data_IF_963042267288
#
_entry.id   IF_963042267288
#
_cell.length_a   1.000
_cell.length_b   1.000
_cell.length_c   1.000
_cell.angle_alpha   90.00
_cell.angle_beta   90.00
_cell.angle_gamma   90.00
#
_symmetry.space_group_name_H-M   'P 1'
#
loop_
_entity.id
_entity.type
_entity.pdbx_description
1 polymer ?
#
# COMPACT_ATOMS: atom_id res chain seq x y z
N UNK A 1 -61.82 -6.90 46.89
CA UNK A 1 -60.60 -7.63 46.32
C UNK A 1 -60.02 -6.95 45.57
N UNK A 2 -58.63 -5.86 45.55
CA UNK A 2 -58.11 -5.23 44.50
C UNK A 2 -56.80 -5.78 43.83
N UNK A 3 -56.81 -5.99 43.30
CA UNK A 3 -55.26 -6.34 42.14
C UNK A 3 -54.31 -5.82 42.10
N UNK A 4 -52.87 -6.19 42.51
CA UNK A 4 -51.92 -5.91 42.64
C UNK A 4 -51.42 -4.93 41.68
N UNK A 5 -51.26 -4.00 40.84
CA UNK A 5 -50.42 -3.52 39.92
C UNK A 5 -49.37 -2.50 40.30
N UNK A 6 -47.92 -3.21 41.14
CA UNK A 6 -47.17 -2.76 40.82
C UNK A 6 -45.57 -3.94 40.59
N UNK A 7 -46.43 -4.71 39.65
CA UNK A 7 -45.07 -5.35 38.90
C UNK A 7 -44.88 -5.06 37.44
N UNK A 8 -45.92 -4.59 36.64
CA UNK A 8 -45.79 -4.52 35.43
C UNK A 8 -44.83 -3.22 35.13
N UNK A 9 -44.40 -2.02 35.91
CA UNK A 9 -43.40 -1.05 35.37
C UNK A 9 -42.14 -1.87 35.67
N UNK A 10 -41.71 -2.66 36.67
CA UNK A 10 -40.51 -3.57 36.37
C UNK A 10 -39.47 -3.87 35.30
N UNK A 11 -40.76 -4.66 34.39
CA UNK A 11 -40.20 -5.21 33.70
C UNK A 11 -39.99 -4.36 32.30
N UNK A 12 -40.83 -3.60 31.75
CA UNK A 12 -40.42 -2.27 31.30
C UNK A 12 -39.05 -1.72 31.39
N UNK A 13 -38.77 -1.48 32.51
CA UNK A 13 -37.39 -0.52 32.22
C UNK A 13 -36.16 -1.52 31.91
N UNK A 14 -36.11 -2.91 32.22
CA UNK A 14 -34.89 -3.58 31.88
C UNK A 14 -35.00 -4.07 30.30
N UNK A 15 -35.98 -3.94 29.76
CA UNK A 15 -36.07 -4.09 28.16
C UNK A 15 -35.51 -2.95 27.54
N UNK A 16 -35.53 -1.56 28.15
CA UNK A 16 -35.23 -0.78 27.28
C UNK A 16 -33.64 -0.53 27.60
N UNK A 17 -33.10 -0.97 28.89
CA UNK A 17 -31.85 -0.99 29.21
C UNK A 17 -30.51 -1.97 28.32
N UNK A 18 -31.74 -3.34 27.87
CA UNK A 18 -30.87 -4.18 26.65
C UNK A 18 -31.25 -3.40 25.43
N UNK A 19 -32.27 -2.46 24.96
CA UNK A 19 -32.07 -2.17 23.63
C UNK A 19 -30.62 -0.06 23.95
N UNK A 20 -30.32 0.03 24.58
CA UNK A 20 -29.21 0.84 24.44
C UNK A 20 -27.83 0.28 24.39
N UNK A 21 -27.60 -0.74 24.31
CA UNK A 21 -26.27 -1.81 24.11
C UNK A 21 -25.93 -2.58 23.03
N UNK A 22 -26.29 -2.03 22.07
CA UNK A 22 -26.05 -2.59 20.56
C UNK A 22 -24.53 -2.63 20.28
N UNK A 23 -23.93 -2.16 20.97
CA UNK A 23 -21.81 -2.72 20.44
C UNK A 23 -21.58 -4.17 21.25
N UNK A 24 -21.87 -4.72 20.61
CA UNK A 24 -21.05 -6.17 21.37
C UNK A 24 -19.73 -5.98 21.79
N UNK A 25 -20.10 -5.89 23.29
CA UNK A 25 -18.19 -5.86 23.58
C UNK A 25 -17.45 -6.92 23.23
N UNK A 26 -17.86 -7.92 22.71
CA UNK A 26 -16.95 -9.08 21.90
C UNK A 26 -16.57 -8.95 20.88
N UNK A 27 -17.28 -8.22 20.00
CA UNK A 27 -16.73 -8.10 18.66
C UNK A 27 -16.18 -6.95 18.17
N UNK A 28 -15.57 -6.49 17.95
CA UNK A 28 -14.69 -5.82 17.63
C UNK A 28 -15.20 -5.41 16.47
N UNK A 29 -15.11 -3.73 16.04
CA UNK A 29 -16.18 -3.18 14.97
C UNK A 29 -15.46 -3.95 13.77
N UNK A 30 -16.48 -4.04 12.87
CA UNK A 30 -16.02 -5.17 11.75
C UNK A 30 -15.59 -4.30 10.13
N UNK A 31 -15.36 -2.93 11.09
CA UNK A 31 -14.34 -2.58 10.13
C UNK A 31 -12.80 -2.02 9.87
N UNK A 32 -12.21 -2.17 8.97
CA UNK A 32 -11.16 -1.92 8.75
C UNK A 32 -10.64 -0.76 9.81
N UNK A 33 -9.23 -1.50 9.86
CA UNK A 33 -8.99 -0.84 11.35
C UNK A 33 -8.56 0.51 11.08
N UNK A 34 -9.22 2.08 12.29
CA UNK A 34 -9.29 3.43 11.78
C UNK A 34 -7.38 3.36 11.64
N UNK A 35 -6.88 3.64 12.20
CA UNK A 35 -5.11 3.27 12.20
C UNK A 35 -4.99 3.31 10.59
N UNK A 36 -4.99 2.47 9.87
CA UNK A 36 -5.05 2.31 8.60
C UNK A 36 -5.60 3.17 7.95
N UNK A 37 -6.68 4.21 7.89
CA UNK A 37 -7.18 5.10 7.14
C UNK A 37 -6.32 6.14 7.25
N UNK A 38 -6.19 6.33 8.69
CA UNK A 38 -5.60 7.87 9.19
C UNK A 38 -3.67 7.72 8.52
N UNK A 39 -3.07 6.94 8.24
CA UNK A 39 -1.84 6.80 7.44
C UNK A 39 -2.12 7.35 6.13
N UNK A 40 -3.18 7.30 4.80
CA UNK A 40 -3.13 7.48 3.87
C UNK A 40 -3.76 8.70 3.66
N UNK A 41 -3.32 9.96 4.92
CA UNK A 41 -3.93 11.61 4.91
C UNK A 41 -2.71 11.70 4.42
N UNK A 42 -1.68 11.23 4.56
CA UNK A 42 -0.39 12.10 4.06
C UNK A 42 0.84 11.06 3.21
N UNK A 43 1.41 11.84 2.19
CA UNK A 43 2.14 11.04 1.32
C UNK A 43 3.31 9.73 1.71
N UNK A 44 3.61 9.94 2.81
CA UNK A 44 5.01 9.25 3.84
C UNK A 44 4.40 8.20 4.54
N UNK A 45 2.65 8.39 5.12
CA UNK A 45 1.88 7.59 5.82
C UNK A 45 1.44 6.63 4.59
N UNK A 46 0.89 7.01 3.49
CA UNK A 46 0.93 5.96 2.40
C UNK A 46 2.38 4.59 2.26
N UNK A 47 3.21 5.56 2.28
CA UNK A 47 4.36 4.45 2.39
C UNK A 47 4.45 3.49 3.26
N UNK A 48 4.48 4.15 4.49
CA UNK A 48 4.61 3.53 5.78
C UNK A 48 3.65 2.04 5.31
N UNK A 49 2.03 2.48 5.22
CA UNK A 49 1.17 1.63 5.06
C UNK A 49 1.74 0.19 3.87
N UNK A 50 2.47 1.09 3.14
CA UNK A 50 2.79 -0.15 2.07
C UNK A 50 3.93 -1.33 3.13
N UNK A 51 4.90 -0.94 3.62
CA UNK A 51 5.45 -1.62 4.87
C UNK A 51 4.95 -2.33 5.22
N UNK A 52 4.14 -1.64 6.46
CA UNK A 52 2.85 -2.64 6.99
C UNK A 52 2.08 -3.92 6.13
N UNK A 53 1.83 -3.17 4.81
CA UNK A 53 0.77 -4.49 3.83
C UNK A 53 1.89 -5.82 3.18
N UNK A 54 3.04 -5.30 3.31
CA UNK A 54 4.35 -6.59 3.06
C UNK A 54 4.50 -7.07 4.54
N UNK A 55 4.77 -6.28 5.74
CA UNK A 55 5.38 -7.51 6.80
C UNK A 55 4.37 -8.11 7.71
N UNK A 56 2.61 -8.07 7.05
CA UNK A 56 1.47 -8.18 7.83
C UNK A 56 1.25 -9.76 6.63
N UNK A 57 1.63 -9.26 4.82
CA UNK A 57 1.30 -10.25 3.85
C UNK A 57 -0.60 -9.70 3.81
N UNK A 58 -0.96 -8.42 4.10
CA UNK A 58 -2.40 -8.05 4.06
C UNK A 58 -2.39 -7.94 2.04
N UNK A 59 -2.69 -8.50 1.65
CA UNK A 59 -2.87 -8.08 0.00
C UNK A 59 -4.05 -7.83 0.21
N UNK A 60 -5.50 -7.69 0.60
CA UNK A 60 -6.57 -6.27 1.17
C UNK A 60 -5.10 -4.80 1.18
N UNK A 61 -4.56 -4.64 2.10
CA UNK A 61 -3.65 -3.64 2.45
C UNK A 61 -3.60 -3.02 1.04
N UNK A 62 -2.40 -4.02 0.82
CA UNK A 62 -1.38 -4.18 -1.20
C UNK A 62 -2.89 -2.94 -1.29
N UNK A 63 -3.77 -3.98 -1.99
CA UNK A 63 -4.53 -3.33 -2.65
C UNK A 63 -5.31 -2.14 -2.69
N UNK A 64 -5.83 -1.78 -1.73
CA UNK A 64 -6.36 -0.24 -1.15
C UNK A 64 -4.96 0.87 -1.20
N UNK A 65 -3.98 0.13 -1.15
CA UNK A 65 -3.00 1.56 -1.86
C UNK A 65 -2.44 1.81 -2.86
N UNK A 66 -3.26 0.94 -4.04
CA UNK A 66 -3.47 1.50 -5.80
C UNK A 66 -4.36 2.31 -5.80
N UNK A 67 -4.13 2.95 -7.01
CA UNK A 67 -5.09 3.94 -6.75
C UNK A 67 -6.42 3.57 -8.08
N UNK A 68 -6.59 2.88 -9.02
CA UNK A 68 -6.92 1.89 -9.74
C UNK A 68 -6.56 1.25 -10.58
N UNK A 69 -7.43 -0.24 -11.35
CA UNK A 69 -6.81 -1.07 -12.14
C UNK A 69 -6.40 -0.66 -13.06
N UNK A 70 -7.37 0.52 -13.69
CA UNK A 70 -6.72 1.38 -15.60
C UNK A 70 -5.79 2.03 -15.13
N UNK A 71 -5.47 3.24 -14.03
CA UNK A 71 -4.29 3.95 -14.20
C UNK A 71 -3.29 3.56 -13.45
N UNK A 72 -3.63 2.67 -12.78
CA UNK A 72 -1.98 2.26 -11.82
C UNK A 72 -1.34 1.23 -12.86
N UNK A 73 0.65 1.89 -12.85
CA UNK A 73 1.62 1.37 -13.31
C UNK A 73 2.36 1.36 -12.48
N UNK A 74 3.38 0.17 -12.41
CA UNK A 74 4.66 -0.04 -11.83
C UNK A 74 5.60 -0.18 -13.20
N UNK A 75 6.69 0.63 -12.57
CA UNK A 75 7.43 1.10 -14.26
C UNK A 75 9.20 0.49 -13.83
N UNK A 76 9.38 -0.44 -14.87
CA UNK A 76 10.66 -1.12 -14.51
C UNK A 76 12.00 -0.33 -15.66
N UNK A 77 12.79 -0.16 -15.49
CA UNK A 77 13.86 0.44 -16.44
C UNK A 77 14.04 -0.56 -17.51
N UNK A 78 14.29 -0.18 -19.17
CA UNK A 78 13.86 -0.92 -20.04
C UNK A 78 15.95 -1.90 -20.34
N UNK A 79 16.22 -2.33 -19.01
CA UNK A 79 17.13 -3.09 -18.89
C UNK A 79 17.10 -4.78 -19.27
N UNK A 80 17.93 -5.14 -20.70
CA UNK A 80 17.76 -6.83 -20.33
C UNK A 80 17.75 -7.46 -19.51
N UNK A 81 18.57 -7.19 -18.34
CA UNK A 81 19.33 -7.99 -17.11
C UNK A 81 18.50 -7.95 -16.37
N UNK A 82 17.41 -6.60 -15.95
CA UNK A 82 16.45 -6.75 -14.97
C UNK A 82 15.70 -7.74 -15.85
N UNK A 83 14.91 -7.19 -16.93
CA UNK A 83 13.72 -7.72 -17.56
C UNK A 83 14.17 -9.13 -17.82
N UNK A 84 15.00 -10.07 -17.98
CA UNK A 84 15.37 -11.55 -18.18
C UNK A 84 15.24 -11.98 -16.75
N UNK A 85 15.45 -11.32 -15.40
CA UNK A 85 15.06 -12.08 -14.30
C UNK A 85 13.15 -12.00 -14.04
N UNK A 86 12.46 -11.37 -14.86
CA UNK A 86 11.10 -11.55 -14.70
C UNK A 86 10.52 -12.42 -16.04
N UNK A 87 10.85 -13.29 -15.63
CA UNK A 87 10.21 -14.12 -16.74
C UNK A 87 8.47 -14.46 -16.90
N UNK A 88 7.90 -14.18 -16.22
CA UNK A 88 5.76 -14.13 -16.24
C UNK A 88 5.44 -12.62 -16.45
N UNK A 89 6.18 -11.65 -16.88
CA UNK A 89 5.73 -10.39 -17.29
C UNK A 89 5.99 -10.38 -18.43
N UNK A 90 4.46 -9.57 -19.24
CA UNK A 90 4.49 -9.03 -21.00
C UNK A 90 5.84 -8.12 -21.09
N UNK A 91 7.08 -8.64 -21.61
CA UNK A 91 7.60 -6.85 -22.33
C UNK A 91 7.52 -6.62 -23.21
N UNK A 92 6.28 -6.86 -24.00
CA UNK A 92 5.92 -6.15 -25.19
C UNK A 92 5.14 -4.22 -24.39
N UNK A 93 4.85 -4.39 -22.70
CA UNK A 93 3.78 -3.18 -22.48
C UNK A 93 5.28 -2.25 -22.05
N UNK A 94 5.37 -1.17 -23.31
CA UNK A 94 6.43 0.14 -23.14
C UNK A 94 5.65 1.53 -22.81
N UNK A 95 5.98 1.83 -21.88
CA UNK A 95 5.66 3.63 -22.09
C UNK A 95 7.53 4.42 -22.45
N UNK A 96 7.25 5.63 -23.53
CA UNK A 96 8.31 6.66 -23.08
C UNK A 96 7.47 7.29 -21.88
N UNK A 97 8.86 7.18 -21.09
CA UNK A 97 8.49 8.10 -19.50
C UNK A 97 9.33 9.86 -20.16
N UNK A 98 8.57 10.56 -20.11
CA UNK A 98 9.37 11.74 -20.23
C UNK A 98 8.03 12.80 -19.04
N UNK A 99 8.93 12.39 -17.66
CA UNK A 99 8.64 13.43 -16.66
C UNK A 99 10.08 14.28 -16.24
N UNK A 100 9.62 15.38 -16.26
CA UNK A 100 10.49 16.65 -16.23
C UNK A 100 11.30 16.79 -14.57
N UNK A 101 11.70 15.40 -14.22
CA UNK A 101 12.01 14.96 -12.52
C UNK A 101 13.45 14.73 -12.88
N UNK A 102 14.17 15.19 -11.75
CA UNK A 102 15.47 14.91 -11.26
C UNK A 102 16.27 13.45 -11.26
N UNK A 103 14.81 12.54 -11.04
CA UNK A 103 15.36 11.45 -10.66
C UNK A 103 15.11 10.26 -11.17
N UNK A 104 13.75 10.58 -12.56
CA UNK A 104 13.34 9.66 -12.96
C UNK A 104 14.01 9.84 -14.38
N UNK A 105 15.07 9.17 -15.04
CA UNK A 105 15.75 9.25 -16.31
C UNK A 105 14.57 9.27 -17.22
N UNK A 106 14.11 10.31 -18.27
CA UNK A 106 13.46 9.97 -19.36
C UNK A 106 14.26 8.97 -20.25
N UNK A 107 13.21 8.20 -21.06
CA UNK A 107 13.31 6.36 -21.60
C UNK A 107 12.11 5.66 -21.88
N UNK A 108 12.23 4.47 -22.47
CA UNK A 108 11.75 3.57 -22.23
C UNK A 108 11.50 2.80 -20.86
N UNK A 109 10.64 2.39 -20.31
CA UNK A 109 10.06 1.54 -19.37
C UNK A 109 9.41 0.62 -19.93
N UNK A 110 9.38 -0.77 -19.40
CA UNK A 110 8.29 -1.35 -19.24
C UNK A 110 7.84 -1.66 -17.77
N UNK A 111 6.14 -1.93 -18.11
CA UNK A 111 5.55 -1.87 -16.83
C UNK A 111 4.67 -2.88 -16.49
N UNK A 112 5.17 -2.90 -15.25
CA UNK A 112 3.26 -4.33 -14.51
C UNK A 112 1.99 -3.02 -14.47
N UNK A 113 0.67 -4.04 -14.57
CA UNK A 113 -0.33 -3.61 -14.42
C UNK A 113 -0.78 -3.49 -12.94
N UNK A 114 -2.37 -3.05 -12.89
CA UNK A 114 -2.59 -3.58 -11.25
C UNK A 114 -2.64 -5.26 -10.78
N UNK A 115 -3.04 -6.25 -12.25
CA UNK A 115 -3.90 -6.97 -11.93
C UNK A 115 -2.30 -7.86 -11.51
N UNK A 116 -0.90 -7.74 -12.71
CA UNK A 116 0.03 -8.53 -12.54
C UNK A 116 0.89 -7.67 -11.03
N UNK A 117 1.01 -6.87 -10.59
CA UNK A 117 1.26 -6.41 -9.76
C UNK A 117 0.57 -7.32 -8.30
N UNK A 118 -0.73 -7.69 -8.46
CA UNK A 118 -1.65 -8.26 -7.01
C UNK A 118 -1.38 -9.60 -7.23
N UNK A 119 -1.65 -9.58 -8.70
CA UNK A 119 -0.75 -11.92 -9.10
C UNK A 119 0.04 -11.91 -8.48
N UNK A 120 1.21 -11.06 -8.52
CA UNK A 120 2.77 -11.36 -8.20
C UNK A 120 2.50 -11.23 -6.72
N UNK A 121 2.24 -10.15 -5.73
CA UNK A 121 2.13 -9.64 -4.30
C UNK A 121 1.21 -10.88 -3.74
N UNK A 122 0.10 -11.39 -4.19
CA UNK A 122 -0.64 -12.57 -3.72
C UNK A 122 -0.11 -13.65 -3.94
N UNK A 123 0.95 -13.82 -4.43
CA UNK A 123 1.62 -14.97 -4.34
C UNK A 123 2.70 -14.94 -3.43
N UNK A 124 3.46 -14.05 -3.55
CA UNK A 124 4.69 -13.49 -2.65
C UNK A 124 4.07 -13.68 -1.19
N UNK A 125 2.48 -13.45 -0.87
CA UNK A 125 2.55 -13.08 0.60
C UNK A 125 1.66 -14.56 0.67
N UNK A 126 1.11 -15.65 0.04
CA UNK A 126 0.95 -16.46 0.48
C UNK A 126 2.19 -17.83 0.73
N UNK A 127 3.25 -17.74 0.16
CA UNK A 127 4.48 -18.48 0.18
C UNK A 127 5.39 -18.04 1.35
N UNK A 128 5.60 -16.68 1.78
CA UNK A 128 6.02 -16.10 2.29
C UNK A 128 5.59 -16.86 4.44
N UNK A 129 6.13 -16.95 5.14
CA UNK A 129 6.18 -17.30 6.07
C UNK A 129 6.09 -16.12 6.74
N UNK A 130 7.61 -15.19 6.23
CA UNK A 130 7.88 -14.11 6.96
C UNK A 130 7.94 -13.15 6.17
N UNK A 131 7.63 -11.88 6.31
CA UNK A 131 8.45 -10.57 5.32
C UNK A 131 8.53 -9.30 6.20
N UNK A 132 9.78 -9.28 6.21
CA UNK A 132 10.49 -8.11 7.37
C UNK A 132 11.57 -6.96 6.50
N UNK A 133 11.12 -5.63 6.94
CA UNK A 133 11.89 -4.83 5.81
C UNK A 133 13.08 -4.94 7.04
N UNK A 134 14.58 -5.18 6.97
CA UNK A 134 15.62 -4.56 7.96
C UNK A 134 16.02 -3.21 8.18
N UNK A 135 15.61 -2.26 7.33
CA UNK A 135 15.53 -1.29 7.79
C UNK A 135 13.71 -0.43 7.40
N UNK A 136 13.44 0.20 8.05
CA UNK A 136 11.99 0.93 8.04
C UNK A 136 12.17 1.87 6.32
N UNK A 137 11.07 1.70 5.16
CA UNK A 137 10.92 2.69 4.17
C UNK A 137 11.61 4.29 4.33
N UNK A 138 12.08 4.60 4.01
CA UNK A 138 12.23 5.84 4.74
C UNK A 138 12.49 6.98 3.76
N UNK A 139 11.30 7.83 3.93
CA UNK A 139 10.90 8.81 3.09
C UNK A 139 12.16 10.28 2.99
N UNK A 140 12.80 10.42 1.64
CA UNK A 140 13.43 11.26 1.65
C UNK A 140 12.98 13.04 1.55
N UNK A 141 12.30 12.74 0.90
CA UNK A 141 11.96 13.86 0.39
C UNK A 141 10.03 13.51 -0.51
N UNK A 142 9.42 14.66 -0.11
CA UNK A 142 7.72 14.45 -0.71
C UNK A 142 7.69 15.67 -1.42
N UNK A 143 6.93 16.08 -2.99
CA UNK A 143 7.29 17.05 -3.99
C UNK A 143 5.75 16.87 -3.87
N UNK A 144 4.83 18.17 -3.52
CA UNK A 144 3.65 18.54 -4.21
C UNK A 144 3.30 19.09 -5.31
N UNK A 145 2.75 19.00 -6.53
CA UNK A 145 2.58 18.76 -7.77
C UNK A 145 1.18 19.06 -7.66
N UNK A 146 0.72 20.14 -9.18
CA UNK A 146 -0.33 20.27 -9.65
C UNK A 146 -0.54 19.43 -10.76
N UNK A 147 0.44 18.66 -11.59
CA UNK A 147 -0.55 17.96 -12.83
C UNK A 147 1.26 16.99 -12.84
N UNK A 148 0.72 15.57 -13.36
CA UNK A 148 1.78 14.62 -13.82
C UNK A 148 2.60 15.83 -14.57
N UNK A 149 3.87 15.66 -14.63
CA UNK A 149 5.48 15.93 -15.57
C UNK A 149 5.07 17.44 -15.38
N UNK A 150 4.62 18.22 -14.56
CA UNK A 150 4.80 19.68 -14.20
C UNK A 150 5.94 19.76 -13.36
N UNK A 151 6.62 20.79 -13.82
CA UNK A 151 7.41 21.46 -12.88
C UNK A 151 6.99 22.62 -11.55
N UNK A 152 5.47 22.97 -11.69
CA UNK A 152 4.75 23.61 -10.77
C UNK A 152 4.45 23.32 -9.48
N UNK A 153 5.71 23.28 -8.18
CA UNK A 153 5.36 22.75 -7.00
C UNK A 153 4.95 23.37 -6.22
N UNK A 154 3.83 22.78 -5.42
CA UNK A 154 2.73 23.83 -4.63
C UNK A 154 3.62 23.24 -3.07
N UNK A 155 3.13 24.49 -2.23
CA UNK A 155 3.50 24.53 -0.89
C UNK A 155 3.28 23.64 0.06
N UNK A 156 1.91 23.29 -0.34
CA UNK A 156 1.17 22.42 1.03
C UNK A 156 0.63 21.45 -0.41
N UNK A 157 -0.10 20.52 0.41
CA UNK A 157 -0.77 18.67 0.29
C UNK A 157 -2.65 19.41 0.01
N UNK A 158 -2.53 20.75 0.50
CA UNK A 158 -4.18 20.85 0.55
C UNK A 158 -4.71 20.83 -0.92
N UNK A 159 -3.79 21.78 -2.27
CA UNK A 159 -4.11 22.17 -3.51
C UNK A 159 -3.39 21.39 -4.21
N UNK A 160 -2.80 20.46 -3.65
CA UNK A 160 -1.93 19.46 -4.48
C UNK A 160 -2.59 18.30 -5.15
N UNK A 161 -2.96 18.23 -6.39
CA UNK A 161 -3.19 16.84 -7.62
C UNK A 161 -2.31 15.70 -7.07
N UNK A 162 -1.08 15.95 -7.03
CA UNK A 162 -0.10 15.06 -7.03
C UNK A 162 0.97 15.03 -6.08
N UNK A 163 1.69 13.73 -5.24
CA UNK A 163 2.71 13.92 -4.52
C UNK A 163 3.86 12.85 -5.13
N UNK A 164 5.04 13.58 -5.58
CA UNK A 164 6.11 12.48 -5.30
C UNK A 164 6.43 12.40 -4.54
N UNK A 165 7.01 11.25 -3.96
CA UNK A 165 7.71 10.65 -2.50
C UNK A 165 8.81 9.69 -2.98
N UNK A 166 9.86 10.12 -2.40
CA UNK A 166 11.36 9.19 -2.95
C UNK A 166 11.15 8.62 -1.38
N UNK A 167 11.89 7.52 -1.78
CA UNK A 167 12.60 6.31 -0.66
C UNK A 167 14.10 6.49 -0.71
N UNK A 168 14.79 6.11 0.16
CA UNK A 168 16.25 5.19 0.76
C UNK A 168 15.74 4.06 0.20
N UNK A 169 17.20 3.70 -0.57
CA UNK A 169 17.28 2.07 -0.81
C UNK A 169 16.89 1.04 0.52
N UNK A 170 16.42 0.06 0.64
CA UNK A 170 16.33 -0.66 1.91
C UNK A 170 16.29 -2.25 1.84
N UNK A 171 16.33 -3.06 1.85
CA UNK A 171 16.31 -4.75 2.14
C UNK A 171 15.13 -5.16 2.88
N UNK A 172 14.71 -6.38 2.10
CA UNK A 172 13.78 -7.05 2.37
C UNK A 172 14.39 -8.28 2.65
N UNK A 173 13.71 -8.66 3.78
CA UNK A 173 14.00 -10.46 4.69
C UNK A 173 12.48 -11.31 4.38
N UNK A 174 12.70 -12.06 3.38
CA UNK A 174 11.63 -13.41 3.32
C UNK A 174 12.32 -14.17 3.40
N UNK A 175 11.23 -14.97 4.31
CA UNK A 175 11.11 -16.63 4.96
C UNK A 175 10.08 -17.17 4.12
N UNK A 176 10.51 -18.24 3.99
CA UNK A 176 9.36 -18.88 2.73
C UNK A 176 9.67 -20.75 2.87
N UNK A 177 9.19 -21.47 2.78
CA UNK A 177 8.72 -22.77 2.95
C UNK A 177 9.45 -23.64 1.85
N UNK A 178 9.44 -22.75 0.92
CA UNK A 178 9.99 -23.41 -0.84
C UNK A 178 11.23 -22.84 -0.92
N UNK A 179 12.02 -21.52 -0.09
CA UNK A 179 13.12 -21.14 -0.32
C UNK A 179 13.92 -22.36 0.15
N UNK A 180 14.42 -23.34 0.36
CA UNK A 180 15.70 -24.30 0.59
C UNK A 180 16.74 -24.08 0.25
N UNK A 181 17.37 -22.88 0.70
CA UNK A 181 19.45 -22.89 0.54
C UNK A 181 20.14 -24.08 1.06
N UNK A 182 20.66 -24.68 -0.03
CA UNK A 182 21.84 -25.43 -0.05
C UNK A 182 22.03 -25.49 1.52
N UNK A 183 22.58 -24.43 2.29
CA UNK A 183 23.06 -24.19 3.24
C UNK A 183 21.65 -23.79 4.69
N UNK A 184 20.26 -24.60 4.00
CA UNK A 184 19.48 -24.28 5.27
C UNK A 184 19.08 -23.20 5.59
N UNK A 185 19.45 -21.78 5.07
CA UNK A 185 18.60 -20.80 5.34
C UNK A 185 17.59 -20.62 5.27
N UNK A 186 16.71 -20.48 6.11
CA UNK A 186 15.29 -19.95 6.19
C UNK A 186 14.85 -18.47 5.74
N UNK A 187 15.91 -18.02 5.39
CA UNK A 187 15.41 -16.61 5.06
C UNK A 187 16.07 -16.24 4.12
N UNK A 188 16.00 -14.87 2.64
CA UNK A 188 16.61 -14.24 2.23
C UNK A 188 16.82 -13.36 2.31
N UNK A 189 17.88 -12.73 1.59
CA UNK A 189 17.51 -11.13 1.66
C UNK A 189 17.42 -10.35 0.88
N UNK A 190 16.71 -9.74 -0.15
CA UNK A 190 16.60 -9.13 -1.00
C UNK A 190 16.69 -7.42 -1.11
N UNK A 191 17.75 -7.12 -1.80
CA UNK A 191 17.93 -5.76 -1.82
C UNK A 191 16.40 -4.93 -2.76
N UNK A 192 16.14 -3.95 -2.12
CA UNK A 192 15.74 -2.70 -2.76
C UNK A 192 15.72 -1.90 -3.28
N UNK A 193 16.05 -1.24 -4.11
CA UNK A 193 16.22 -0.10 -4.61
C UNK A 193 15.89 1.30 -4.11
N UNK A 194 16.13 2.41 -4.44
CA UNK A 194 15.36 3.24 -4.41
C UNK A 194 14.13 3.56 -5.28
N UNK A 195 13.30 4.00 -4.44
CA UNK A 195 11.53 4.34 -4.93
C UNK A 195 11.42 5.36 -4.69
N UNK A 196 10.48 5.89 -6.45
CA UNK A 196 9.83 6.85 -6.83
C UNK A 196 8.23 7.00 -6.55
N UNK A 197 7.44 7.05 -5.53
CA UNK A 197 6.12 6.96 -5.90
C UNK A 197 5.61 8.12 -6.84
N UNK A 198 4.33 8.31 -7.27
CA UNK A 198 3.36 9.62 -7.81
C UNK A 198 2.00 8.98 -7.23
N UNK A 199 1.44 9.56 -6.09
CA UNK A 199 0.54 9.84 -5.35
C UNK A 199 -0.34 10.32 -5.86
N UNK A 200 -1.84 9.96 -6.03
CA UNK A 200 -2.60 10.88 -6.22
C UNK A 200 -4.16 10.61 -4.89
N UNK A 201 -4.68 11.99 -4.68
CA UNK A 201 -6.08 11.68 -4.24
C UNK A 201 -7.18 10.88 -4.50
N UNK A 202 -7.68 10.06 -3.80
CA UNK A 202 -9.32 9.35 -4.10
C UNK A 202 -10.25 10.61 -4.05
N UNK A 203 -11.35 9.95 -4.49
CA UNK A 203 -13.05 10.42 -4.02
C UNK A 203 -12.90 10.92 -2.10
N UNK A 204 -12.00 9.99 -1.37
CA UNK A 204 -12.36 10.36 0.48
C UNK A 204 -11.02 11.03 0.06
N UNK A 205 -10.23 11.71 -0.49
CA UNK A 205 -8.88 12.40 -0.50
C UNK A 205 -7.89 11.86 0.62
N UNK A 206 -8.00 10.28 0.19
CA UNK A 206 -6.65 9.52 0.55
C UNK A 206 -5.50 9.51 -0.34
N UNK A 207 -4.53 9.76 -0.30
CA UNK A 207 -3.30 9.23 -1.00
C UNK A 207 -3.02 7.76 -1.17
N UNK A 208 -3.08 7.58 -2.62
CA UNK A 208 -3.00 6.61 -3.52
C UNK A 208 -2.01 6.24 -3.87
N UNK A 209 -1.25 4.88 -4.54
CA UNK A 209 -0.39 5.03 -5.19
C UNK A 209 -0.96 4.99 -6.83
N UNK A 210 -0.22 5.90 -8.10
CA UNK A 210 -0.57 6.06 -9.08
C UNK A 210 0.49 5.44 -9.92
N UNK A 211 1.73 6.20 -9.95
CA UNK A 211 3.20 5.53 -10.82
C UNK A 211 3.55 5.51 -9.43
N UNK A 212 4.11 4.21 -9.69
CA UNK A 212 5.39 3.46 -8.79
C UNK A 212 6.86 3.23 -9.68
N UNK A 213 7.71 4.07 -9.66
CA UNK A 213 9.05 3.46 -10.57
C UNK A 213 10.12 2.73 -9.60
N UNK A 214 10.61 1.57 -9.83
CA UNK A 214 12.02 1.38 -9.54
C UNK A 214 13.07 2.02 -9.86
N UNK A 215 14.19 2.28 -9.15
CA UNK A 215 15.00 2.91 -9.19
C UNK A 215 16.17 2.45 -9.11
N UNK A 216 17.52 2.01 -10.56
CA UNK A 216 18.81 1.19 -9.56
C UNK A 216 19.33 1.26 -8.54
N UNK A 217 20.01 0.09 -8.06
CA UNK A 217 20.69 -0.34 -6.38
C UNK A 217 21.72 0.50 -6.59
#
# INVERSE_FOLDING_TARGET
MRPTGRRLFLVCGVLALLAVSCGSPFFPDTGPPQEERELRETPEGTVRQLQRAYENRRIDLFEELLYSEQDFRFYIPDDPTVLDSLQKISKDRRDQIDLNSDYIQEGNYVYLTYSEEIEIHEHLFQQARQIEFSEPLSVINVEYLRSLGSSDLVSDSTDAELAMVRTEAASIRIAADLIKTTYGQEAHEFPVGKQVFYLKKDEERLWRILLWFELDV
#
